data_IF_867056980522
#
_entry.id   IF_867056980522
#
_cell.length_a   1.000
_cell.length_b   1.000
_cell.length_c   1.000
_cell.angle_alpha   90.00
_cell.angle_beta   90.00
_cell.angle_gamma   90.00
#
_symmetry.space_group_name_H-M   'P 1'
#
loop_
_entity.id
_entity.type
_entity.pdbx_description
1 polymer ?
#
# COMPACT_ATOMS: atom_id res chain seq x y z
N UNK A 1 9.56 9.44 3.69
CA UNK A 1 8.84 9.33 4.66
C UNK A 1 7.49 9.44 4.81
N UNK A 2 6.67 8.78 5.85
CA UNK A 2 5.13 8.70 5.99
C UNK A 2 4.83 9.26 7.53
N UNK A 3 4.77 10.47 7.10
CA UNK A 3 4.38 11.19 8.36
C UNK A 3 5.58 11.91 9.23
N UNK A 4 5.63 11.34 10.20
CA UNK A 4 7.43 11.14 11.26
C UNK A 4 7.65 9.48 11.09
N UNK A 5 7.18 9.05 10.39
CA UNK A 5 8.19 7.37 10.41
C UNK A 5 8.78 7.33 9.12
N UNK A 6 10.02 6.64 8.90
CA UNK A 6 11.13 6.22 8.53
C UNK A 6 10.90 5.55 7.40
N UNK A 7 10.55 5.46 6.52
CA UNK A 7 10.58 3.84 5.26
C UNK A 7 11.10 4.28 4.43
N UNK A 8 12.53 3.11 4.52
CA UNK A 8 13.18 2.66 3.54
C UNK A 8 14.51 2.17 4.05
N UNK A 9 15.59 1.99 3.38
CA UNK A 9 17.09 0.85 4.02
C UNK A 9 17.73 1.79 5.25
N UNK A 10 17.35 3.18 5.26
CA UNK A 10 17.98 3.77 6.60
C UNK A 10 17.25 3.59 7.57
N UNK A 11 15.87 2.96 8.08
CA UNK A 11 15.29 3.47 8.66
C UNK A 11 14.85 1.59 8.99
N UNK A 12 14.74 1.37 10.41
CA UNK A 12 13.88 -0.11 11.35
C UNK A 12 12.64 -0.12 10.30
N UNK A 13 12.31 -1.28 9.97
CA UNK A 13 11.24 -1.92 9.18
C UNK A 13 10.13 -1.54 10.24
N UNK A 14 8.94 -0.63 9.78
CA UNK A 14 7.88 -0.06 10.21
C UNK A 14 6.71 -1.51 10.52
N UNK A 15 5.84 -1.38 11.05
CA UNK A 15 4.93 -2.37 11.03
C UNK A 15 3.31 -1.32 10.49
N UNK A 16 2.88 -1.51 9.55
CA UNK A 16 2.10 -0.96 9.22
C UNK A 16 0.11 -1.68 9.39
N UNK A 17 -0.70 -1.30 9.83
CA UNK A 17 -2.22 -2.12 10.13
C UNK A 17 -3.09 -1.05 9.05
N UNK A 18 -4.23 -1.78 9.08
CA UNK A 18 -5.67 -1.41 8.30
C UNK A 18 -6.63 -1.50 9.18
N UNK A 19 -7.76 -0.40 9.03
CA UNK A 19 -8.92 -0.24 10.31
C UNK A 19 -9.93 -1.02 8.99
N UNK A 20 -10.85 -2.31 9.96
CA UNK A 20 -11.86 -2.53 9.55
C UNK A 20 -13.26 -1.94 9.35
N UNK A 21 -13.14 -0.61 10.28
CA UNK A 21 -14.55 0.10 10.41
C UNK A 21 -14.94 0.85 9.01
N UNK A 22 -15.99 1.44 9.12
CA UNK A 22 -16.15 2.16 7.94
C UNK A 22 -15.59 3.60 7.78
N UNK A 23 -14.71 4.37 7.42
CA UNK A 23 -13.66 5.23 7.61
C UNK A 23 -14.64 6.81 8.02
N UNK A 24 -16.04 6.50 7.35
CA UNK A 24 -16.90 7.83 7.30
C UNK A 24 -17.71 7.92 9.05
N UNK A 25 -17.22 6.34 9.29
CA UNK A 25 -17.56 6.22 11.26
C UNK A 25 -16.29 7.26 11.80
N UNK A 26 -16.15 8.20 11.90
CA UNK A 26 -14.81 8.80 12.62
C UNK A 26 -14.34 8.03 14.15
N UNK A 27 -15.79 7.73 14.96
CA UNK A 27 -15.47 7.85 16.00
C UNK A 27 -14.87 6.11 16.13
N UNK A 28 -15.59 5.55 15.37
CA UNK A 28 -15.28 4.10 15.49
C UNK A 28 -13.88 3.85 15.25
N UNK A 29 -13.61 4.93 14.03
CA UNK A 29 -11.96 4.65 13.08
C UNK A 29 -11.18 4.97 13.94
N UNK A 30 -10.78 6.11 14.93
CA UNK A 30 -10.30 6.54 15.73
C UNK A 30 -10.05 5.56 16.94
N UNK A 31 -10.79 4.73 17.24
CA UNK A 31 -10.69 4.28 18.46
C UNK A 31 -10.17 2.88 17.98
N UNK A 32 -10.21 2.06 16.80
CA UNK A 32 -9.52 1.23 16.06
C UNK A 32 -8.07 1.75 15.62
N UNK A 33 -8.07 2.96 15.68
CA UNK A 33 -6.55 3.82 15.24
C UNK A 33 -5.49 3.96 16.55
N UNK A 34 -6.51 3.97 17.53
CA UNK A 34 -5.68 3.91 18.70
C UNK A 34 -5.76 2.66 19.24
N UNK A 35 -6.31 1.58 19.27
CA UNK A 35 -5.74 0.09 19.39
C UNK A 35 -5.14 0.13 19.06
N UNK A 36 -4.94 -0.24 17.66
CA UNK A 36 -3.72 -0.55 16.55
C UNK A 36 -2.00 0.60 17.21
N UNK A 37 -2.28 1.59 17.23
CA UNK A 37 -1.32 2.28 17.71
C UNK A 37 -0.65 1.81 19.03
N UNK A 38 -1.60 1.59 20.17
CA UNK A 38 -1.46 0.63 21.51
C UNK A 38 -0.30 -0.63 21.43
N UNK A 39 -0.87 -1.49 20.13
CA UNK A 39 -0.74 -2.18 19.80
C UNK A 39 1.01 -2.76 19.00
N UNK A 40 1.81 -1.57 18.93
CA UNK A 40 2.88 -0.99 18.40
C UNK A 40 2.75 -0.52 16.58
N UNK A 41 1.53 -0.38 15.96
CA UNK A 41 1.58 -0.51 15.14
C UNK A 41 1.96 1.07 14.30
N UNK A 42 2.86 1.70 14.16
CA UNK A 42 4.20 2.48 13.39
C UNK A 42 2.82 3.15 12.64
N UNK A 43 2.30 2.90 11.52
CA UNK A 43 1.60 3.71 10.47
C UNK A 43 -0.15 2.61 10.16
N UNK A 44 -1.03 3.75 10.01
CA UNK A 44 -2.19 3.33 10.33
C UNK A 44 -3.09 3.43 8.34
N UNK A 45 -3.65 2.31 7.68
CA UNK A 45 -4.29 2.98 6.59
C UNK A 45 -5.92 2.50 6.84
N UNK A 46 -6.32 3.81 6.45
CA UNK A 46 -8.71 3.75 6.13
C UNK A 46 -8.15 3.42 4.69
N UNK A 47 -9.56 2.53 4.40
CA UNK A 47 -9.79 2.67 3.03
C UNK A 47 -11.06 3.85 2.90
N UNK A 48 -10.53 4.53 1.44
CA UNK A 48 -11.27 5.63 1.08
C UNK A 48 -12.75 5.18 -0.47
N UNK A 49 -13.81 4.32 -0.25
CA UNK A 49 -14.09 4.10 -1.56
C UNK A 49 -15.15 4.93 -2.02
N UNK A 50 -15.77 5.62 -1.50
CA UNK A 50 -16.65 7.08 -0.95
C UNK A 50 -16.62 8.60 -0.71
N UNK A 51 -17.34 9.06 -1.02
CA UNK A 51 -17.25 10.82 -0.93
C UNK A 51 -17.26 10.75 0.52
N UNK A 52 -18.39 9.85 1.42
CA UNK A 52 -18.55 10.39 2.85
C UNK A 52 -17.29 9.76 3.64
N UNK A 53 -15.98 8.98 3.00
CA UNK A 53 -15.05 8.31 3.63
C UNK A 53 -14.02 9.45 3.33
N UNK A 54 -13.81 10.18 1.93
CA UNK A 54 -13.27 11.30 1.53
C UNK A 54 -13.27 12.31 2.76
N UNK A 55 -14.36 12.51 2.87
CA UNK A 55 -15.11 13.54 4.15
C UNK A 55 -15.06 13.49 5.27
N UNK A 56 -14.46 11.95 5.72
CA UNK A 56 -13.86 12.05 7.28
C UNK A 56 -12.43 12.06 7.22
N UNK A 57 -11.52 12.04 6.43
CA UNK A 57 -10.18 12.07 6.52
C UNK A 57 -9.49 12.86 7.48
N UNK A 58 -10.11 14.32 7.02
CA UNK A 58 -9.23 15.74 8.08
C UNK A 58 -9.65 15.14 9.17
N UNK A 59 -10.56 14.81 10.03
CA UNK A 59 -11.09 14.98 11.48
C UNK A 59 -9.94 13.59 11.78
N UNK A 60 -9.83 12.49 11.09
CA UNK A 60 -9.00 11.53 11.15
C UNK A 60 -7.88 11.44 11.35
N UNK A 61 -6.99 12.28 10.15
CA UNK A 61 -5.47 12.68 10.01
C UNK A 61 -5.23 13.56 11.58
N UNK A 62 -6.56 14.51 11.70
CA UNK A 62 -5.84 15.69 12.96
C UNK A 62 -6.01 14.80 14.39
N UNK A 63 -6.73 13.84 14.35
CA UNK A 63 -7.26 13.38 15.75
C UNK A 63 -5.98 11.63 16.02
N UNK A 64 -5.51 11.43 14.48
CA UNK A 64 -4.70 10.10 14.78
C UNK A 64 -3.37 10.08 15.97
N UNK A 65 -2.91 9.15 16.42
CA UNK A 65 -1.72 9.10 17.54
C UNK A 65 -0.79 8.69 16.73
N UNK A 66 -1.24 7.96 15.20
CA UNK A 66 0.09 7.52 14.24
C UNK A 66 0.03 8.17 12.72
N UNK A 67 0.62 8.05 11.42
CA UNK A 67 0.26 8.43 10.67
C UNK A 67 -0.80 8.03 9.71
N UNK A 68 -1.86 8.38 8.87
CA UNK A 68 -2.76 7.83 8.07
C UNK A 68 -2.50 7.54 6.88
N UNK A 69 -3.10 6.69 6.29
CA UNK A 69 -2.48 6.70 4.98
C UNK A 69 -3.99 6.22 4.30
N UNK A 70 -4.38 7.20 3.21
CA UNK A 70 -5.59 6.46 2.35
C UNK A 70 -5.53 5.82 1.67
N UNK A 71 -6.50 4.79 1.12
CA UNK A 71 -6.62 3.17 0.90
C UNK A 71 -7.79 3.84 -0.53
N UNK A 72 -6.90 4.44 -1.72
CA UNK A 72 -7.70 4.61 -3.00
C UNK A 72 -7.42 3.51 -4.36
N UNK A 73 -9.01 2.94 -4.10
CA UNK A 73 -9.27 1.48 -4.90
C UNK A 73 -9.57 2.04 -6.43
N UNK A 74 -10.69 3.02 -6.68
CA UNK A 74 -11.61 2.82 -7.80
C UNK A 74 -11.48 4.44 -8.34
N UNK A 75 -11.32 5.63 -7.40
CA UNK A 75 -11.80 6.76 -7.67
C UNK A 75 -10.43 7.98 -7.68
N UNK A 76 -10.00 8.31 -8.52
CA UNK A 76 -8.73 9.36 -8.49
C UNK A 76 -9.23 10.41 -7.85
N UNK A 77 -10.40 11.24 -8.20
CA UNK A 77 -10.74 12.50 -7.01
C UNK A 77 -10.17 12.02 -5.79
N UNK A 78 -10.40 11.08 -5.10
CA UNK A 78 -10.41 10.60 -3.72
C UNK A 78 -8.68 10.80 -3.42
N UNK A 79 -7.72 10.88 -4.24
CA UNK A 79 -6.55 10.88 -4.09
C UNK A 79 -6.23 12.29 -3.38
N UNK A 80 -6.72 13.38 -4.40
CA UNK A 80 -6.57 15.18 -4.01
C UNK A 80 -7.25 15.10 -2.82
N UNK A 81 -8.05 14.84 -2.31
CA UNK A 81 -9.22 14.80 -1.42
C UNK A 81 -8.12 14.75 -0.03
N UNK A 82 -7.55 12.84 -0.56
CA UNK A 82 -6.65 12.69 0.68
C UNK A 82 -5.42 13.36 0.85
N UNK A 83 -4.67 13.66 -0.04
CA UNK A 83 -3.95 15.43 -0.14
C UNK A 83 -4.23 16.07 0.95
N UNK A 84 -5.73 17.10 0.36
CA UNK A 84 -5.77 17.85 1.25
C UNK A 84 -6.27 17.79 2.46
N UNK A 85 -7.07 16.67 3.17
CA UNK A 85 -7.28 16.13 4.33
C UNK A 85 -5.91 16.07 5.23
N UNK A 86 -4.60 15.98 4.44
CA UNK A 86 -3.13 15.64 5.37
C UNK A 86 -3.19 14.53 5.63
N UNK A 87 -3.55 13.76 4.69
CA UNK A 87 -2.82 11.93 4.87
C UNK A 87 -0.85 12.01 4.49
N UNK A 88 -0.75 11.32 5.34
CA UNK A 88 0.89 11.23 5.57
C UNK A 88 1.47 10.32 4.04
N UNK A 89 0.47 9.85 3.70
CA UNK A 89 0.80 9.31 2.32
C UNK A 89 -0.77 8.76 1.49
N UNK A 90 -0.78 8.42 0.45
CA UNK A 90 -2.02 7.75 -0.54
C UNK A 90 -1.75 6.30 -1.51
N UNK A 91 -2.35 5.31 -1.20
CA UNK A 91 -1.88 4.00 -1.49
C UNK A 91 -2.74 4.00 -2.85
N UNK A 92 -2.53 3.52 -4.20
CA UNK A 92 -3.25 3.85 -5.03
C UNK A 92 -2.97 2.01 -5.58
N UNK A 93 -3.88 1.45 -6.17
CA UNK A 93 -4.00 0.74 -6.57
C UNK A 93 -4.52 0.45 -8.67
N UNK A 94 -3.66 1.00 -9.21
CA UNK A 94 -3.75 1.12 -10.96
C UNK A 94 -4.10 0.13 -11.29
N UNK A 95 -3.90 -1.32 -11.40
CA UNK A 95 -4.95 -1.89 -11.88
C UNK A 95 -6.65 -2.02 -11.22
N UNK A 96 -7.19 -1.34 -10.31
CA UNK A 96 -8.72 -1.11 -10.26
C UNK A 96 -8.96 0.50 -10.49
N UNK A 97 -7.83 1.18 -10.60
CA UNK A 97 -7.82 2.28 -11.39
C UNK A 97 -8.97 2.72 -12.59
N UNK A 98 -9.76 2.82 -13.12
CA UNK A 98 -9.64 3.23 -14.88
C UNK A 98 -9.29 4.23 -15.26
N UNK A 99 -8.03 4.49 -16.41
CA UNK A 99 -7.86 5.39 -16.63
C UNK A 99 -6.60 6.16 -15.99
N UNK A 100 -5.95 5.54 -15.35
CA UNK A 100 -4.94 6.09 -13.95
C UNK A 100 -3.64 6.56 -14.73
N UNK A 101 -3.44 6.02 -15.58
CA UNK A 101 -1.92 6.29 -16.47
C UNK A 101 -2.16 7.42 -17.14
N UNK A 102 -3.69 8.38 -17.68
CA UNK A 102 -4.01 9.76 -17.45
C UNK A 102 -3.61 10.65 -16.46
N UNK A 103 -4.19 10.11 -15.76
CA UNK A 103 -3.79 10.97 -13.99
C UNK A 103 -2.81 10.81 -13.84
N UNK A 104 -1.77 10.37 -14.11
CA UNK A 104 -0.48 10.07 -12.96
C UNK A 104 0.18 11.79 -12.93
N UNK A 105 0.34 12.37 -13.94
CA UNK A 105 0.79 14.05 -13.81
C UNK A 105 -0.09 14.68 -12.96
N UNK A 106 -1.22 14.51 -12.75
CA UNK A 106 -1.96 15.56 -11.73
C UNK A 106 -2.10 15.15 -10.15
N UNK A 107 -1.24 13.58 -10.14
CA UNK A 107 -1.36 12.87 -8.96
C UNK A 107 -0.08 13.21 -8.47
N UNK A 108 1.11 13.24 -9.30
CA UNK A 108 2.60 13.23 -8.85
C UNK A 108 2.86 15.05 -8.87
N UNK A 109 2.16 15.79 -9.45
CA UNK A 109 1.73 17.14 -9.08
C UNK A 109 1.88 17.48 -7.80
N UNK A 110 -0.05 17.33 -7.44
CA UNK A 110 -0.31 17.27 -6.20
C UNK A 110 0.45 16.25 -5.00
N UNK A 111 1.23 15.52 -5.06
CA UNK A 111 1.92 15.15 -3.80
C UNK A 111 3.32 15.50 -3.98
N UNK A 112 4.23 15.40 -4.89
CA UNK A 112 4.93 16.77 -4.96
C UNK A 112 4.66 18.11 -3.94
N UNK A 113 3.59 18.83 -4.44
CA UNK A 113 3.83 19.81 -3.90
C UNK A 113 3.29 19.99 -1.99
N UNK A 114 2.69 18.43 -1.84
CA UNK A 114 2.27 18.27 -0.04
C UNK A 114 3.51 17.34 0.22
N UNK A 115 4.55 17.37 -0.69
CA UNK A 115 5.82 16.12 0.10
C UNK A 115 5.35 14.85 0.22
N UNK A 116 4.12 14.18 0.11
CA UNK A 116 3.54 12.77 0.46
C UNK A 116 4.18 11.70 -0.39
N UNK A 117 4.27 10.90 0.02
CA UNK A 117 4.68 9.52 -0.60
C UNK A 117 3.65 8.72 -1.35
N UNK A 118 3.32 8.30 -2.55
CA UNK A 118 2.49 7.20 -3.55
C UNK A 118 2.72 5.59 -3.03
N UNK A 119 2.15 4.87 -2.55
CA UNK A 119 2.15 3.91 -2.76
C UNK A 119 1.46 3.03 -3.74
N UNK A 120 2.22 3.33 -4.80
CA UNK A 120 2.16 1.46 -5.59
C UNK A 120 1.54 0.18 -5.33
N UNK A 121 0.10 0.09 -4.98
CA UNK A 121 0.18 -1.43 -4.62
C UNK A 121 -0.76 -2.83 -5.78
N UNK A 122 0.66 -3.32 -6.12
CA UNK A 122 -0.15 -4.54 -6.74
C UNK A 122 -0.66 -5.33 -6.40
N UNK A 123 -1.44 -6.47 -6.79
CA UNK A 123 -2.28 -7.49 -6.01
C UNK A 123 -2.47 -8.30 -7.11
N UNK A 124 -2.35 -9.48 -7.23
CA UNK A 124 -2.26 -10.61 -7.85
C UNK A 124 -3.95 -10.79 -8.46
N UNK A 125 -4.62 -10.61 -7.52
CA UNK A 125 -6.29 -10.60 -8.06
C UNK A 125 -6.70 -9.07 -8.47
N UNK A 126 -5.96 -8.16 -8.68
CA UNK A 126 -6.51 -7.09 -9.92
C UNK A 126 -5.34 -6.74 -10.32
N UNK A 127 -4.56 -7.48 -11.22
CA UNK A 127 -3.45 -7.47 -11.79
C UNK A 127 -3.91 -7.17 -13.66
N UNK A 128 -3.68 -6.28 -14.26
CA UNK A 128 -3.37 -5.67 -15.67
C UNK A 128 -3.69 -6.47 -16.40
N UNK A 129 -5.27 -6.47 -16.95
CA UNK A 129 -5.72 -7.28 -18.48
C UNK A 129 -4.38 -7.69 -19.32
N UNK A 130 -3.92 -6.67 -19.53
CA UNK A 130 -2.56 -6.95 -20.44
C UNK A 130 -1.72 -8.03 -20.26
N UNK A 131 -1.26 -7.88 -18.63
CA UNK A 131 -0.30 -8.84 -18.22
C UNK A 131 -0.54 -10.07 -18.11
N UNK A 132 -2.21 -10.29 -17.57
CA UNK A 132 -3.07 -11.32 -17.47
C UNK A 132 -2.75 -12.09 -18.84
N UNK A 133 -2.70 -11.40 -20.02
CA UNK A 133 -2.95 -11.95 -21.71
C UNK A 133 -1.86 -12.71 -21.73
N UNK A 134 -0.54 -11.92 -21.09
CA UNK A 134 0.42 -12.04 -21.40
C UNK A 134 1.57 -13.35 -20.99
N UNK A 135 1.15 -13.09 -19.72
CA UNK A 135 1.82 -14.27 -18.64
C UNK A 135 0.69 -15.44 -18.40
N UNK A 136 -0.52 -15.67 -18.75
CA UNK A 136 -1.66 -16.07 -18.11
C UNK A 136 -2.29 -16.65 -16.66
N UNK A 137 -1.84 -15.72 -16.29
CA UNK A 137 -2.01 -16.05 -14.66
C UNK A 137 -0.54 -14.69 -14.00
N UNK A 138 -1.29 -14.48 -13.01
CA UNK A 138 -0.45 -13.69 -11.77
C UNK A 138 0.85 -14.32 -11.29
N UNK A 139 1.83 -14.01 -12.64
CA UNK A 139 3.08 -14.80 -12.18
C UNK A 139 4.21 -14.01 -11.23
N UNK A 140 5.31 -13.77 -10.58
CA UNK A 140 5.94 -13.00 -10.36
C UNK A 140 6.74 -12.19 -11.04
N UNK A 141 7.05 -12.52 -12.06
CA UNK A 141 7.40 -11.26 -13.48
C UNK A 141 6.97 -10.67 -13.76
N UNK A 142 4.85 -11.00 -13.91
CA UNK A 142 4.00 -10.15 -14.46
C UNK A 142 3.32 -9.05 -13.07
N UNK A 143 3.86 -9.36 -12.04
CA UNK A 143 3.60 -8.52 -10.59
C UNK A 143 4.52 -7.23 -10.76
N UNK A 144 5.52 -7.92 -11.23
CA UNK A 144 6.69 -7.06 -11.23
C UNK A 144 7.03 -5.75 -12.06
N UNK A 145 6.69 -6.74 -13.42
CA UNK A 145 6.68 -5.82 -15.02
C UNK A 145 5.40 -4.81 -14.43
N UNK A 146 4.63 -5.27 -14.12
CA UNK A 146 2.86 -3.97 -13.63
C UNK A 146 3.63 -2.91 -12.83
N UNK A 147 4.69 -3.58 -11.38
CA UNK A 147 4.92 -2.60 -10.52
C UNK A 147 6.30 -1.61 -11.35
N UNK A 148 6.66 -1.96 -11.69
CA UNK A 148 7.90 -1.42 -12.68
C UNK A 148 7.15 -0.37 -13.66
N UNK A 149 5.87 -0.64 -14.18
CA UNK A 149 5.31 0.21 -15.44
C UNK A 149 4.62 0.98 -14.72
N UNK A 150 3.81 1.02 -14.21
CA UNK A 150 3.43 2.43 -12.75
C UNK A 150 4.42 3.10 -12.46
N UNK A 151 5.46 2.68 -11.92
CA UNK A 151 6.69 3.60 -11.11
C UNK A 151 7.18 4.42 -12.29
N UNK A 152 7.39 3.83 -13.68
CA UNK A 152 8.12 4.65 -14.99
C UNK A 152 6.95 5.58 -15.06
N UNK A 153 5.73 5.59 -15.09
CA UNK A 153 4.70 6.50 -15.47
C UNK A 153 4.73 8.03 -14.18
N UNK A 154 5.28 7.73 -13.06
CA UNK A 154 5.38 8.57 -11.64
C UNK A 154 6.99 9.36 -12.25
N UNK A 155 7.82 8.30 -12.73
CA UNK A 155 9.16 9.17 -13.38
C UNK A 155 9.17 10.07 -14.32
N UNK A 156 8.60 9.72 -15.41
CA UNK A 156 8.41 10.63 -16.49
C UNK A 156 7.68 12.18 -16.29
N UNK A 157 7.54 12.35 -14.73
CA UNK A 157 6.79 13.61 -13.89
C UNK A 157 8.16 14.19 -13.17
N UNK A 158 9.01 13.41 -12.90
CA UNK A 158 9.95 13.62 -11.73
C UNK A 158 9.82 13.28 -10.56
N UNK A 159 8.74 12.45 -9.99
CA UNK A 159 8.44 11.89 -8.86
C UNK A 159 8.95 10.69 -8.80
N UNK A 160 9.29 10.66 -7.56
CA UNK A 160 10.47 9.26 -7.24
C UNK A 160 9.84 9.20 -5.50
N UNK A 161 9.07 9.82 -4.80
CA UNK A 161 8.89 9.57 -3.68
C UNK A 161 7.80 8.74 -3.51
N UNK A 162 7.99 6.53 -3.95
CA UNK A 162 7.34 5.81 -4.02
C UNK A 162 7.38 4.42 -3.38
N UNK A 163 6.47 4.12 -2.76
CA UNK A 163 6.84 3.09 -1.89
C UNK A 163 6.02 1.42 -2.82
N UNK A 164 6.67 0.36 -2.95
CA UNK A 164 5.83 -0.59 -3.82
C UNK A 164 5.79 -1.98 -2.87
N UNK A 165 4.12 -2.10 -3.80
CA UNK A 165 4.18 -3.67 -3.14
C UNK A 165 3.53 -4.78 -4.16
N UNK A 166 3.88 -5.94 -4.28
CA UNK A 166 3.37 -6.76 -5.11
C UNK A 166 3.33 -7.82 -4.46
N UNK A 167 1.98 -8.04 -3.86
CA UNK A 167 1.51 -9.44 -3.48
C UNK A 167 0.44 -10.07 -3.92
N UNK A 168 0.96 -11.12 -3.24
CA UNK A 168 0.25 -12.89 -4.10
C UNK A 168 -0.09 -13.57 -2.48
N UNK A 169 -1.58 -14.30 -2.68
CA UNK A 169 -1.90 -15.06 -1.47
C UNK A 169 -1.12 -16.20 -1.35
N UNK A 170 0.26 -16.84 -2.57
CA UNK A 170 0.80 -17.76 -2.12
C UNK A 170 2.17 -16.82 -1.63
N UNK A 171 2.70 -17.74 -0.60
CA UNK A 171 3.91 -16.48 0.19
C UNK A 171 5.22 -17.45 -0.80
N UNK A 172 4.72 -18.19 -1.69
CA UNK A 172 5.89 -18.43 -2.08
C UNK A 172 6.09 -17.95 -3.81
N UNK A 173 5.36 -17.80 -4.52
CA UNK A 173 5.19 -16.55 -5.64
C UNK A 173 5.20 -15.38 -4.68
N UNK A 174 4.84 -14.66 -3.91
CA UNK A 174 5.25 -13.73 -3.53
C UNK A 174 6.73 -12.97 -3.06
N UNK A 175 6.99 -13.86 -2.57
CA UNK A 175 8.82 -14.16 -2.09
C UNK A 175 9.49 -13.45 -3.32
N UNK A 176 9.66 -14.79 -4.21
CA UNK A 176 9.82 -14.60 -5.71
C UNK A 176 9.91 -13.35 -6.21
N UNK A 177 8.35 -12.77 -6.37
CA UNK A 177 8.32 -11.23 -7.13
C UNK A 177 8.81 -10.51 -6.23
N UNK A 178 8.77 -10.01 -4.85
CA UNK A 178 9.44 -9.43 -3.87
C UNK A 178 11.20 -9.56 -4.34
N UNK A 179 12.06 -10.65 -4.41
CA UNK A 179 13.28 -10.66 -4.67
C UNK A 179 13.54 -10.49 -6.23
N UNK A 180 12.65 -10.59 -7.15
CA UNK A 180 13.01 -9.79 -8.17
C UNK A 180 12.89 -8.41 -8.30
N UNK A 181 11.91 -7.96 -7.71
CA UNK A 181 11.73 -6.47 -7.67
C UNK A 181 13.11 -5.66 -7.18
N UNK A 182 13.25 -6.52 -6.06
CA UNK A 182 14.25 -5.78 -5.31
C UNK A 182 15.87 -5.57 -6.19
N UNK A 183 15.50 -6.78 -7.53
CA UNK A 183 16.99 -7.09 -7.97
C UNK A 183 16.95 -5.97 -9.06
N UNK A 184 15.82 -4.63 -9.17
CA UNK A 184 15.37 -4.51 -10.73
C UNK A 184 15.21 -2.53 -10.22
N UNK A 185 14.78 -2.30 -8.86
CA UNK A 185 14.40 -0.77 -8.38
C UNK A 185 15.03 -0.52 -6.64
N UNK A 186 15.52 0.36 -6.56
CA UNK A 186 15.55 0.89 -5.32
C UNK A 186 14.51 1.72 -4.32
N UNK A 187 13.40 1.25 -4.54
CA UNK A 187 12.16 2.15 -4.24
C UNK A 187 12.06 1.31 -2.92
N UNK A 188 11.15 1.81 -1.59
CA UNK A 188 11.02 1.04 -0.74
C UNK A 188 10.30 -0.03 -0.99
N UNK A 189 10.40 -0.84 -0.24
CA UNK A 189 9.20 -2.14 -0.39
C UNK A 189 7.85 -2.42 0.89
N UNK A 190 7.07 -2.51 0.59
CA UNK A 190 6.20 -2.89 1.31
C UNK A 190 5.57 -4.21 1.37
N UNK A 191 6.41 -4.75 2.01
CA UNK A 191 5.58 -6.82 2.13
C UNK A 191 4.23 -6.91 2.96
N UNK A 192 3.48 -7.86 2.04
CA UNK A 192 2.50 -8.34 2.30
C UNK A 192 1.98 -9.75 1.69
N UNK A 193 1.27 -10.66 2.23
CA UNK A 193 0.65 -12.01 1.62
C UNK A 193 -0.46 -11.13 1.84
N UNK A 194 -1.08 -11.08 0.63
CA UNK A 194 -2.79 -11.03 0.67
C UNK A 194 -3.67 -12.03 0.52
N UNK A 195 -4.40 -11.92 1.26
CA UNK A 195 -5.65 -13.04 1.22
C UNK A 195 -5.09 -14.20 2.19
N UNK A 196 -4.40 -14.01 3.39
CA UNK A 196 -3.46 -15.17 3.52
C UNK A 196 -4.76 -16.34 4.47
N UNK A 197 -5.55 -16.20 5.33
CA UNK A 197 -6.41 -17.01 5.72
C UNK A 197 -6.81 -16.34 6.91
N UNK A 198 -7.07 -17.51 7.60
CA UNK A 198 -7.75 -17.52 8.83
C UNK A 198 -6.41 -17.44 9.85
N UNK A 199 -6.69 -16.35 11.37
CA UNK A 199 -5.30 -15.87 11.85
C UNK A 199 -3.80 -16.93 12.25
N UNK A 200 -4.18 -17.87 12.14
CA UNK A 200 -3.38 -18.52 12.76
C UNK A 200 -2.64 -18.86 11.54
N UNK A 201 -3.08 -19.35 10.51
CA UNK A 201 -2.43 -19.86 8.86
C UNK A 201 -2.09 -18.82 8.74
N UNK A 202 -2.48 -17.43 8.31
CA UNK A 202 -2.52 -16.43 7.62
C UNK A 202 -1.14 -15.57 8.34
N UNK A 203 -1.18 -15.99 9.60
CA UNK A 203 0.42 -14.89 10.83
C UNK A 203 1.39 -16.15 10.12
N UNK A 204 1.22 -17.56 10.29
CA UNK A 204 2.07 -18.43 9.64
C UNK A 204 2.93 -18.04 8.17
N UNK A 205 1.76 -18.12 7.12
CA UNK A 205 2.19 -17.67 5.64
C UNK A 205 2.89 -16.35 5.86
N UNK A 206 2.65 -15.40 6.71
CA UNK A 206 3.18 -13.84 6.47
C UNK A 206 4.34 -14.08 7.11
N UNK A 207 4.63 -15.13 8.40
CA UNK A 207 5.89 -14.82 9.01
C UNK A 207 6.56 -15.37 8.37
N UNK A 208 6.70 -16.72 7.86
CA UNK A 208 7.81 -16.83 6.66
C UNK A 208 8.11 -16.47 5.08
N UNK A 209 6.98 -15.82 4.64
CA UNK A 209 7.47 -14.79 3.51
C UNK A 209 8.07 -13.95 4.18
N UNK A 210 8.05 -12.90 5.33
CA UNK A 210 8.70 -12.06 5.36
C UNK A 210 10.03 -12.06 6.37
N UNK A 211 10.10 -13.48 7.09
CA UNK A 211 11.15 -14.07 7.38
C UNK A 211 12.30 -14.19 6.29
N UNK A 212 11.70 -14.65 5.21
CA UNK A 212 12.46 -15.02 4.02
C UNK A 212 13.31 -13.93 3.52
N UNK A 213 12.38 -12.86 3.30
CA UNK A 213 12.83 -11.43 2.69
C UNK A 213 13.33 -10.52 3.28
N UNK A 214 13.17 -10.28 4.87
CA UNK A 214 13.58 -9.48 5.82
C UNK A 214 15.40 -10.20 6.54
N UNK A 215 15.78 -11.67 6.08
CA UNK A 215 16.83 -12.04 6.28
C UNK A 215 17.77 -11.82 4.88
N UNK A 216 17.07 -11.79 3.83
CA UNK A 216 17.93 -10.83 2.85
C UNK A 216 17.87 -9.53 2.67
N UNK A 217 17.59 -8.94 3.59
CA UNK A 217 17.80 -7.44 3.34
C UNK A 217 16.50 -6.67 2.87
N UNK A 218 15.55 -7.51 2.37
CA UNK A 218 14.51 -7.26 1.66
C UNK A 218 13.03 -6.35 2.35
N UNK A 219 12.80 -5.46 2.26
CA UNK A 219 11.50 -4.99 2.76
C UNK A 219 11.92 -3.88 3.85
N UNK A 220 10.92 -2.67 3.76
CA UNK A 220 10.74 -1.41 4.77
C UNK A 220 9.82 -1.51 5.53
N UNK A 221 8.25 -2.01 4.98
CA UNK A 221 7.61 -1.82 5.92
C UNK A 221 6.29 -3.29 5.59
N UNK A 222 6.06 -3.48 6.64
CA UNK A 222 5.43 -5.03 6.52
C UNK A 222 3.56 -4.93 6.81
N UNK A 223 3.00 -5.71 6.95
CA UNK A 223 1.73 -5.79 7.06
C UNK A 223 1.33 -7.55 6.76
N UNK A 224 0.39 -7.73 8.09
CA UNK A 224 0.04 -9.28 8.05
C UNK A 224 -1.64 -8.89 7.70
N UNK A 225 -1.83 -9.48 6.78
CA UNK A 225 -3.42 -9.00 5.81
C UNK A 225 -4.21 -10.79 5.63
N UNK A 226 -4.87 -10.39 6.96
CA UNK A 226 -5.93 -11.91 7.48
C UNK A 226 -7.18 -12.01 6.44
N UNK A 227 -7.63 -13.02 5.58
CA UNK A 227 -8.70 -12.93 5.25
C UNK A 227 -9.68 -13.37 6.46
N UNK A 228 -10.32 -12.74 7.15
CA UNK A 228 -11.69 -13.09 8.00
C UNK A 228 -12.82 -13.91 6.96
N UNK A 229 -12.70 -14.72 6.93
CA UNK A 229 -13.93 -15.56 5.78
C UNK A 229 -15.02 -16.32 7.37
N UNK A 230 -16.18 -15.14 7.38
CA UNK A 230 -17.13 -15.08 8.25
C UNK A 230 -18.29 -16.27 7.02
#
# INVERSE_FOLDING_TARGET
>A
MVGNVGVGSDFPVSVQSMTTTRTHDVTATLQQVSELAAAGCDIVRVACPRQEDANALAAIVEKSPIPVIADIHFQPRYIFAAIDAGCAAVRVNPGNIREFDGRVKEVATAASAAHIPIRIGINAGSLDKRLLEKYGKATPEALVESALWEASLFAEHDFHDIVISVKHHDPVTMVRAYELLAAQCDYPLHLGVTEAGPAFQGTVKSSVAFGTLLSQGIGDTIRVSLCLLY
#
